data_IF_818809515655
#
_entry.id   IF_818809515655
#
_cell.length_a   1.000
_cell.length_b   1.000
_cell.length_c   1.000
_cell.angle_alpha   90.00
_cell.angle_beta   90.00
_cell.angle_gamma   90.00
#
_symmetry.space_group_name_H-M   'P 1'
#
loop_
_entity.id
_entity.type
_entity.pdbx_description
1 polymer ?
#
# COMPACT_ATOMS: atom_id res chain seq x y z
N UNK A 1 -11.10 25.12 -23.82
CA UNK A 1 -11.67 25.41 -22.87
C UNK A 1 -12.76 24.88 -21.63
N UNK A 2 -12.44 23.59 -20.41
CA UNK A 2 -13.75 23.60 -20.46
C UNK A 2 -13.32 24.61 -18.61
N UNK A 3 -14.21 24.57 -17.82
CA UNK A 3 -14.36 25.06 -16.79
C UNK A 3 -13.43 24.43 -15.31
N UNK A 4 -12.36 24.27 -14.17
CA UNK A 4 -12.08 23.83 -13.68
C UNK A 4 -13.12 23.36 -12.53
N UNK A 5 -13.70 24.33 -12.20
CA UNK A 5 -15.00 23.63 -11.47
C UNK A 5 -15.71 22.83 -12.05
N UNK A 6 -15.99 22.17 -12.97
CA UNK A 6 -17.08 21.44 -13.69
C UNK A 6 -16.06 20.22 -13.29
N UNK A 7 -15.34 19.86 -12.01
CA UNK A 7 -14.15 19.05 -12.21
C UNK A 7 -14.83 17.44 -12.25
N UNK A 8 -16.33 17.45 -11.84
CA UNK A 8 -17.10 16.03 -11.59
C UNK A 8 -17.33 15.33 -12.86
N UNK A 9 -18.05 16.50 -13.93
CA UNK A 9 -17.83 16.79 -15.30
C UNK A 9 -17.07 16.03 -16.53
N UNK A 10 -16.07 16.88 -16.13
CA UNK A 10 -15.32 16.26 -16.83
C UNK A 10 -14.12 15.30 -16.16
N UNK A 11 -14.40 14.14 -15.38
CA UNK A 11 -13.95 13.42 -14.86
C UNK A 11 -14.86 12.17 -15.57
N UNK A 12 -16.03 12.47 -15.52
CA UNK A 12 -17.25 11.91 -15.98
C UNK A 12 -17.09 11.70 -17.77
N UNK A 13 -16.58 12.46 -18.17
CA UNK A 13 -16.40 12.84 -19.66
C UNK A 13 -15.16 12.29 -20.07
N UNK A 14 -13.92 12.15 -19.47
CA UNK A 14 -12.75 11.41 -19.38
C UNK A 14 -12.88 10.26 -19.78
N UNK A 15 -13.66 9.75 -18.14
CA UNK A 15 -14.12 7.82 -17.88
C UNK A 15 -14.99 7.58 -19.33
N UNK A 16 -15.91 8.27 -19.51
CA UNK A 16 -17.28 7.85 -20.31
C UNK A 16 -15.88 7.56 -21.84
N UNK A 17 -14.83 8.13 -22.52
CA UNK A 17 -14.49 8.21 -23.64
C UNK A 17 -13.38 6.72 -23.24
N UNK A 18 -12.66 6.60 -22.25
CA UNK A 18 -11.92 5.60 -21.94
C UNK A 18 -11.98 4.30 -21.42
N UNK A 19 -13.19 4.47 -20.65
CA UNK A 19 -13.54 3.35 -20.30
C UNK A 19 -13.56 1.57 -20.75
N UNK A 20 -13.97 1.74 -22.36
CA UNK A 20 -13.57 0.87 -23.29
C UNK A 20 -12.25 0.00 -22.91
N UNK A 21 -10.95 0.88 -23.17
CA UNK A 21 -9.84 0.68 -23.42
C UNK A 21 -9.14 0.95 -22.05
N UNK A 22 -9.54 1.60 -21.04
CA UNK A 22 -8.80 2.10 -19.90
C UNK A 22 -9.34 2.07 -18.38
N UNK A 23 -10.81 1.28 -18.00
CA UNK A 23 -11.22 1.24 -16.48
C UNK A 23 -9.85 1.24 -15.74
N UNK A 24 -8.83 0.80 -15.73
CA UNK A 24 -7.89 0.33 -15.06
C UNK A 24 -6.63 0.72 -15.30
N UNK A 25 -5.85 0.48 -14.75
CA UNK A 25 -3.87 0.92 -15.01
C UNK A 25 -3.92 2.38 -15.64
N UNK A 26 -3.54 2.44 -17.14
CA UNK A 26 -2.69 3.49 -17.55
C UNK A 26 -4.02 4.28 -18.17
N UNK A 27 -5.41 4.11 -18.34
CA UNK A 27 -6.59 5.29 -18.14
C UNK A 27 -6.48 5.27 -17.23
N UNK A 28 -6.52 5.40 -16.31
CA UNK A 28 -7.30 5.76 -15.01
C UNK A 28 -6.03 6.77 -14.59
N UNK A 29 -4.73 6.10 -14.51
CA UNK A 29 -3.74 7.21 -13.96
C UNK A 29 -3.48 8.36 -15.23
N UNK A 30 -3.69 8.26 -16.42
CA UNK A 30 -3.82 9.26 -16.92
C UNK A 30 -4.78 10.35 -16.40
N UNK A 31 -6.64 9.62 -16.26
CA UNK A 31 -7.47 10.44 -15.76
C UNK A 31 -7.00 10.97 -14.78
N UNK A 32 -6.25 10.14 -13.36
CA UNK A 32 -6.19 10.96 -12.17
C UNK A 32 -5.83 11.91 -11.97
N UNK A 33 -4.11 12.03 -13.07
CA UNK A 33 -3.26 13.13 -13.47
C UNK A 33 -4.08 14.47 -13.52
N UNK A 34 -5.22 14.54 -14.52
CA UNK A 34 -5.60 15.52 -14.90
C UNK A 34 -6.75 16.20 -13.73
N UNK A 35 -7.03 15.31 -13.02
CA UNK A 35 -8.25 15.70 -12.22
C UNK A 35 -7.33 16.25 -10.83
N UNK A 36 -5.93 15.33 -10.62
CA UNK A 36 -5.19 16.24 -9.87
C UNK A 36 -4.66 17.80 -10.09
N UNK A 37 -4.65 18.21 -11.26
CA UNK A 37 -3.83 19.30 -11.88
C UNK A 37 -5.33 20.23 -11.87
N UNK A 38 -7.05 19.46 -11.84
CA UNK A 38 -8.14 20.61 -11.87
C UNK A 38 -8.02 21.14 -10.23
N UNK A 39 -8.20 19.92 -9.35
CA UNK A 39 -7.81 20.53 -7.90
C UNK A 39 -6.84 21.09 -7.56
N UNK A 40 -5.67 21.52 -8.13
CA UNK A 40 -4.72 22.38 -8.60
C UNK A 40 -4.53 23.72 -8.54
N UNK A 41 -5.17 23.83 -9.75
CA UNK A 41 -6.07 25.06 -10.47
C UNK A 41 -6.80 25.49 -9.52
N UNK A 42 -7.71 24.86 -9.34
CA UNK A 42 -9.20 25.29 -8.04
C UNK A 42 -8.33 25.69 -6.69
N UNK A 43 -7.33 25.71 -6.78
CA UNK A 43 -6.65 25.80 -5.33
C UNK A 43 -6.22 27.23 -5.82
N UNK A 44 -5.52 27.27 -6.62
CA UNK A 44 -4.61 28.61 -7.19
C UNK A 44 -5.53 29.59 -6.91
N UNK A 45 -6.78 29.26 -8.30
CA UNK A 45 -7.90 30.05 -8.25
C UNK A 45 -8.29 31.25 -7.03
N UNK A 46 -8.63 30.16 -6.13
CA UNK A 46 -9.26 30.23 -4.96
C UNK A 46 -8.18 30.85 -3.79
N UNK A 47 -6.89 30.58 -3.74
CA UNK A 47 -5.67 30.69 -3.21
C UNK A 47 -6.49 30.42 -2.13
N UNK A 48 -6.54 28.73 -1.93
CA UNK A 48 -6.93 27.93 -1.01
C UNK A 48 -6.26 26.60 -0.95
N UNK A 49 -5.30 26.01 -0.29
CA UNK A 49 -5.05 24.43 -0.52
C UNK A 49 -6.06 23.54 -0.52
N UNK A 50 -5.73 22.21 -1.18
CA UNK A 50 -6.64 21.49 -1.99
C UNK A 50 -7.72 20.82 -0.51
N UNK A 51 -6.91 20.86 0.32
CA UNK A 51 -7.65 20.12 1.64
C UNK A 51 -8.65 21.22 2.54
N UNK A 52 -8.68 22.41 2.09
CA UNK A 52 -9.76 23.02 2.22
C UNK A 52 -10.72 23.35 1.14
N UNK A 53 -10.70 23.26 -0.09
CA UNK A 53 -11.98 22.88 -1.13
C UNK A 53 -12.35 21.26 -1.13
N UNK A 54 -11.83 20.62 -0.18
CA UNK A 54 -12.42 19.43 0.13
C UNK A 54 -13.53 18.63 1.48
N UNK A 55 -13.42 20.15 1.90
CA UNK A 55 -14.29 20.21 3.56
C UNK A 55 -13.51 20.54 4.60
N UNK A 56 -11.60 20.83 4.36
CA UNK A 56 -11.11 21.30 5.89
C UNK A 56 -10.57 20.67 6.03
N UNK A 57 -9.68 20.66 6.98
CA UNK A 57 -9.25 20.11 8.32
C UNK A 57 -10.10 19.56 9.02
N UNK A 58 -10.02 17.81 9.52
CA UNK A 58 -10.45 17.16 10.29
C UNK A 58 -9.48 16.62 11.85
N UNK A 59 -8.14 16.86 11.31
CA UNK A 59 -7.31 16.59 12.31
C UNK A 59 -6.39 17.71 12.05
N UNK A 60 -5.47 17.87 13.31
CA UNK A 60 -4.32 18.94 12.88
C UNK A 60 -2.73 18.01 12.16
N UNK A 61 -2.82 16.50 12.79
CA UNK A 61 -1.19 15.57 12.41
C UNK A 61 -2.40 14.38 12.25
N UNK A 62 -1.55 14.29 11.12
CA UNK A 62 -2.12 12.49 10.61
C UNK A 62 -1.07 11.64 10.79
N UNK A 63 -1.04 10.51 11.43
CA UNK A 63 -0.47 9.51 11.92
C UNK A 63 0.26 9.10 10.52
N UNK A 64 1.54 8.62 10.28
CA UNK A 64 2.34 8.36 9.20
C UNK A 64 2.97 6.81 9.34
N UNK A 65 3.21 6.10 8.48
CA UNK A 65 4.32 4.92 8.64
C UNK A 65 5.41 5.21 8.18
N UNK A 66 6.19 4.92 7.64
CA UNK A 66 7.27 4.45 6.85
C UNK A 66 7.34 3.30 5.99
N UNK A 67 6.86 3.76 5.24
CA UNK A 67 6.78 3.04 3.60
C UNK A 67 8.03 2.42 2.97
N UNK A 68 8.87 1.40 3.41
CA UNK A 68 10.34 1.09 2.92
C UNK A 68 10.95 -0.28 3.42
N UNK A 69 12.28 -0.08 3.91
CA UNK A 69 12.09 -1.79 4.61
C UNK A 69 11.85 -2.56 3.17
N UNK A 70 12.41 -2.38 2.10
CA UNK A 70 12.85 -3.70 0.92
C UNK A 70 13.75 -4.84 1.16
N UNK A 71 13.19 -5.66 0.54
CA UNK A 71 14.10 -6.76 0.96
C UNK A 71 15.88 -6.39 -0.11
N UNK A 72 16.31 -6.79 1.03
CA UNK A 72 18.09 -6.55 1.30
C UNK A 72 18.63 -6.88 2.16
N UNK A 73 20.20 -7.18 1.79
CA UNK A 73 20.80 -7.96 3.43
C UNK A 73 20.63 -7.52 4.88
N UNK A 74 20.59 -8.40 5.55
CA UNK A 74 19.76 -8.86 6.50
C UNK A 74 20.30 -7.33 7.45
N UNK A 75 21.63 -7.12 7.46
CA UNK A 75 22.20 -6.13 8.05
C UNK A 75 21.99 -4.60 7.97
N UNK A 76 21.43 -4.13 6.51
CA UNK A 76 21.36 -3.25 5.72
C UNK A 76 20.15 -2.78 6.00
N UNK A 77 19.10 -3.87 6.07
CA UNK A 77 17.73 -3.61 6.71
C UNK A 77 17.17 -3.41 8.00
N UNK A 78 18.35 -3.84 8.57
CA UNK A 78 18.15 -3.55 10.12
C UNK A 78 18.60 -2.25 10.30
N UNK A 79 19.49 -1.56 9.85
CA UNK A 79 20.40 -0.31 10.09
C UNK A 79 19.18 0.91 9.24
N UNK A 80 18.47 0.67 8.03
CA UNK A 80 17.72 0.99 7.90
C UNK A 80 16.26 1.52 8.56
N UNK A 81 16.15 0.58 8.99
CA UNK A 81 14.73 -0.13 10.56
C UNK A 81 15.08 1.17 11.90
N UNK A 82 16.37 1.14 11.82
CA UNK A 82 17.28 2.10 12.95
C UNK A 82 16.83 3.24 12.95
N UNK A 83 17.34 3.51 11.51
CA UNK A 83 17.33 4.81 11.46
C UNK A 83 15.50 5.80 11.26
N UNK A 84 14.85 4.83 11.15
CA UNK A 84 13.40 5.63 10.80
C UNK A 84 12.89 4.90 12.73
N UNK A 85 13.52 4.19 13.29
CA UNK A 85 13.59 4.57 14.74
C UNK A 85 13.60 5.60 15.29
N UNK A 86 14.96 6.27 15.22
CA UNK A 86 16.23 6.98 15.37
C UNK A 86 15.01 8.40 14.77
N UNK A 87 14.17 8.66 13.50
CA UNK A 87 13.81 9.66 13.16
C UNK A 87 12.13 10.01 14.24
N UNK A 88 12.06 8.89 14.84
CA UNK A 88 10.76 8.78 15.98
C UNK A 88 9.60 8.34 15.24
N UNK A 89 9.73 7.35 14.01
CA UNK A 89 8.42 6.52 13.37
C UNK A 89 8.04 5.67 14.52
N UNK A 90 6.76 5.11 14.57
CA UNK A 90 5.89 4.21 15.28
C UNK A 90 5.61 2.92 14.42
N UNK A 91 5.29 3.26 13.03
CA UNK A 91 4.98 2.36 12.23
C UNK A 91 5.58 2.21 11.01
N UNK A 92 5.83 0.89 10.19
CA UNK A 92 6.52 0.57 9.68
C UNK A 92 5.77 -0.07 8.54
N UNK A 93 6.08 -0.44 6.95
CA UNK A 93 5.41 -1.18 6.38
C UNK A 93 7.10 -1.55 5.52
N UNK A 94 7.35 -2.93 5.61
CA UNK A 94 8.04 -3.81 4.97
C UNK A 94 7.43 -4.06 3.64
N UNK A 95 9.05 -4.61 2.87
CA UNK A 95 8.19 -5.76 1.50
C UNK A 95 8.86 -6.85 1.11
N UNK A 96 8.18 -7.81 1.07
CA UNK A 96 8.99 -9.26 0.92
C UNK A 96 9.80 -9.18 -0.68
N UNK A 97 10.58 -10.33 -0.38
CA UNK A 97 11.42 -10.28 -1.98
C UNK A 97 11.28 -11.60 -2.58
N UNK A 98 10.62 -12.28 -2.08
CA UNK A 98 10.35 -13.99 -2.56
C UNK A 98 9.10 -14.47 -3.15
N UNK A 99 8.80 -15.06 -3.71
CA UNK A 99 7.35 -15.13 -3.77
C UNK A 99 7.36 -16.97 -4.46
N UNK A 100 6.04 -17.85 -5.02
CA UNK A 100 6.03 -18.92 -5.23
C UNK A 100 7.55 -19.75 -5.81
N UNK A 101 7.82 -19.00 -6.84
CA UNK A 101 8.81 -20.06 -8.03
C UNK A 101 10.24 -20.21 -6.82
N UNK A 102 9.95 -19.59 -5.63
CA UNK A 102 11.30 -19.59 -4.41
C UNK A 102 11.44 -20.27 -3.74
N UNK A 103 10.03 -21.36 -3.98
CA UNK A 103 9.59 -22.36 -2.96
C UNK A 103 10.11 -22.11 -1.26
N UNK A 104 10.24 -23.57 -0.90
CA UNK A 104 10.32 -23.26 0.73
C UNK A 104 11.59 -22.11 0.96
N UNK A 105 12.70 -22.17 0.32
CA UNK A 105 14.04 -21.17 0.35
C UNK A 105 13.07 -19.84 0.76
N UNK A 106 12.84 -18.98 -0.32
CA UNK A 106 11.99 -17.86 -0.19
C UNK A 106 11.14 -17.84 0.82
N UNK A 107 10.44 -18.65 0.85
CA UNK A 107 9.51 -18.39 2.32
C UNK A 107 10.41 -18.57 3.89
N UNK A 108 11.58 -19.07 3.99
CA UNK A 108 12.55 -18.95 4.66
C UNK A 108 13.11 -17.48 4.96
N UNK A 109 13.77 -17.42 3.84
CA UNK A 109 14.19 -15.52 3.66
C UNK A 109 13.34 -14.48 3.93
N UNK A 110 12.28 -14.59 3.39
CA UNK A 110 10.90 -13.63 3.88
C UNK A 110 10.49 -13.65 5.18
N UNK A 111 10.45 -15.02 5.88
CA UNK A 111 10.32 -14.97 7.38
C UNK A 111 11.50 -13.87 8.18
N UNK A 112 12.86 -14.57 7.66
CA UNK A 112 14.49 -14.02 8.78
C UNK A 112 14.14 -12.64 8.28
N UNK A 113 13.86 -11.73 6.75
CA UNK A 113 13.38 -10.51 6.59
C UNK A 113 12.48 -9.95 8.01
N UNK A 114 11.19 -10.74 7.49
CA UNK A 114 10.59 -10.24 9.31
C UNK A 114 11.03 -10.33 10.54
N UNK A 115 11.82 -11.23 10.67
CA UNK A 115 12.16 -11.36 12.23
C UNK A 115 12.95 -10.18 12.34
N UNK A 116 14.10 -9.74 11.53
CA UNK A 116 15.28 -8.97 11.39
C UNK A 116 14.66 -7.72 11.81
N UNK A 117 13.30 -7.34 11.09
CA UNK A 117 12.60 -5.97 10.90
C UNK A 117 12.45 -5.46 12.62
N UNK A 118 11.32 -7.16 12.84
CA UNK A 118 10.82 -6.81 14.30
C UNK A 118 11.86 -6.94 15.74
N UNK A 119 13.20 -7.49 15.36
CA UNK A 119 14.25 -7.36 16.12
C UNK A 119 14.83 -5.71 16.59
N UNK A 120 14.44 -4.94 15.42
CA UNK A 120 14.68 -3.68 15.42
C UNK A 120 14.08 -2.94 16.48
N UNK A 121 12.37 -3.01 15.43
CA UNK A 121 11.70 -2.10 15.42
C UNK A 121 10.71 -2.38 16.96
N UNK A 122 10.84 -3.62 17.61
CA UNK A 122 10.03 -3.84 19.20
C UNK A 122 8.81 -4.35 18.69
N UNK A 123 7.81 -4.62 19.43
CA UNK A 123 6.35 -5.48 19.37
C UNK A 123 5.46 -4.10 19.61
N UNK A 124 6.35 -2.82 20.49
CA UNK A 124 4.70 -1.88 20.71
C UNK A 124 4.69 -0.98 19.71
N UNK A 125 5.48 -1.49 18.33
CA UNK A 125 5.17 -0.67 17.11
C UNK A 125 4.39 -1.30 16.06
N UNK A 126 3.43 -0.84 15.08
CA UNK A 126 2.84 -1.53 14.28
C UNK A 126 3.66 -1.67 13.01
N UNK A 127 3.82 -3.09 12.54
CA UNK A 127 4.39 -3.45 10.99
C UNK A 127 3.23 -4.35 10.37
N UNK A 128 3.41 -3.40 9.11
CA UNK A 128 2.71 -4.12 7.88
C UNK A 128 3.55 -4.91 6.79
N UNK A 129 2.80 -5.74 6.97
CA UNK A 129 3.94 -6.64 5.59
C UNK A 129 3.18 -6.68 3.86
N UNK A 130 4.34 -5.95 3.22
CA UNK A 130 3.50 -6.00 1.89
C UNK A 130 4.19 -6.71 0.99
N UNK A 131 3.55 -7.70 0.02
CA UNK A 131 3.47 -8.05 -0.90
C UNK A 131 3.69 -8.23 -2.69
N UNK A 132 3.12 -6.89 -2.73
CA UNK A 132 2.82 -5.89 -4.00
C UNK A 132 2.63 -6.86 -5.11
N UNK A 133 1.29 -7.84 -4.89
CA UNK A 133 0.97 -8.77 -5.66
C UNK A 133 1.84 -10.57 -5.96
N UNK A 134 2.95 -10.50 -4.98
CA UNK A 134 4.02 -11.28 -5.66
C UNK A 134 3.88 -12.88 -5.36
N UNK A 135 2.80 -13.11 -4.63
CA UNK A 135 2.37 -14.14 -4.08
C UNK A 135 1.36 -14.97 -5.03
N UNK A 136 0.70 -16.20 -4.41
CA UNK A 136 -0.64 -16.59 -4.80
C UNK A 136 -1.26 -17.01 -3.73
N UNK A 137 -2.21 -17.80 -3.86
CA UNK A 137 -3.68 -18.00 -2.55
C UNK A 137 -2.78 -18.82 -2.40
N UNK A 138 -2.16 -20.19 -2.57
CA UNK A 138 -1.96 -21.21 -1.95
C UNK A 138 -0.58 -20.89 -1.04
N UNK A 139 0.58 -20.11 -1.38
CA UNK A 139 1.54 -19.65 -1.08
C UNK A 139 1.03 -18.81 0.08
N UNK A 140 0.40 -18.00 0.13
CA UNK A 140 -0.20 -17.02 1.11
C UNK A 140 -0.85 -17.76 2.29
N UNK A 141 -1.44 -18.57 1.89
CA UNK A 141 -2.01 -19.56 3.03
C UNK A 141 -1.04 -20.23 4.01
N UNK A 142 -0.21 -20.72 3.39
CA UNK A 142 1.60 -21.22 3.75
C UNK A 142 2.09 -20.35 4.59
N UNK A 143 2.22 -19.11 4.35
CA UNK A 143 3.24 -18.27 4.94
C UNK A 143 2.37 -17.31 6.27
N UNK A 144 0.70 -17.14 5.97
CA UNK A 144 0.28 -16.26 6.90
C UNK A 144 0.57 -17.14 8.26
N UNK A 145 0.40 -18.64 8.84
CA UNK A 145 0.52 -19.14 10.10
C UNK A 145 2.00 -18.98 10.81
N UNK A 146 2.47 -18.56 9.80
CA UNK A 146 4.40 -18.22 9.86
C UNK A 146 4.76 -16.46 10.33
N UNK A 147 3.62 -16.05 9.65
CA UNK A 147 3.82 -14.58 9.87
C UNK A 147 3.04 -14.20 11.56
N UNK A 148 2.06 -14.81 11.82
CA UNK A 148 1.05 -14.43 12.79
C UNK A 148 2.17 -14.17 14.00
N UNK A 149 3.40 -14.71 14.42
CA UNK A 149 4.28 -14.84 15.37
C UNK A 149 4.59 -13.29 15.41
N UNK A 150 4.36 -12.17 14.16
CA UNK A 150 5.39 -10.95 14.39
C UNK A 150 4.00 -9.71 14.49
N UNK A 151 3.06 -10.02 14.97
CA UNK A 151 1.73 -9.62 14.71
C UNK A 151 1.76 -8.38 13.79
N UNK A 152 1.59 -8.46 12.72
CA UNK A 152 1.31 -7.78 11.28
C UNK A 152 -0.17 -7.10 11.49
N UNK A 153 0.07 -5.60 11.46
CA UNK A 153 -0.92 -5.08 11.28
C UNK A 153 -1.92 -5.87 10.32
N UNK A 154 -1.74 -5.86 8.81
CA UNK A 154 -1.73 -6.25 7.62
C UNK A 154 -1.09 -7.06 7.28
N UNK A 155 -1.75 -7.71 6.29
CA UNK A 155 -0.53 -8.20 5.18
C UNK A 155 -1.21 -7.63 3.70
N UNK A 156 -0.50 -6.92 3.03
CA UNK A 156 -0.62 -5.86 2.10
C UNK A 156 -0.24 -7.03 0.41
N UNK A 157 -1.56 -6.39 -0.28
CA UNK A 157 -1.38 -7.00 -1.72
C UNK A 157 -0.94 -8.53 -1.92
N UNK A 158 -1.55 -9.64 -1.20
CA UNK A 158 -0.81 -11.04 -0.99
C UNK A 158 -0.98 -11.41 -2.76
N UNK A 159 -1.93 -11.31 -2.97
CA UNK A 159 -2.01 -11.84 -4.12
C UNK A 159 -2.80 -11.18 -5.80
N UNK A 160 -3.18 -11.52 -6.68
CA UNK A 160 -3.18 -9.98 -8.06
C UNK A 160 -4.53 -9.64 -7.67
N UNK A 161 -4.44 -8.19 -7.56
CA UNK A 161 -5.92 -7.20 -7.90
C UNK A 161 -6.83 -7.78 -8.30
N UNK A 162 -7.10 -8.93 -9.40
CA UNK A 162 -7.98 -9.31 -9.86
C UNK A 162 -8.49 -10.92 -9.21
N UNK A 163 -7.81 -11.53 -8.42
CA UNK A 163 -7.71 -12.36 -7.56
C UNK A 163 -8.80 -12.06 -6.72
N UNK A 164 -10.39 -11.49 -6.42
CA UNK A 164 -10.73 -11.38 -5.50
C UNK A 164 -11.48 -12.14 -4.61
N UNK A 165 -11.75 -13.51 -4.92
CA UNK A 165 -11.90 -14.51 -4.26
C UNK A 165 -11.20 -14.99 -3.57
N UNK A 166 -9.67 -15.02 -3.97
CA UNK A 166 -8.44 -15.40 -3.42
C UNK A 166 -8.25 -14.20 -2.17
N UNK A 167 -8.84 -12.97 -2.08
CA UNK A 167 -8.83 -11.92 -1.26
C UNK A 167 -9.82 -12.33 -0.22
N UNK A 168 -10.46 -12.82 -0.72
CA UNK A 168 -12.02 -13.22 0.28
C UNK A 168 -11.82 -14.20 1.12
N UNK A 169 -11.20 -15.57 0.85
CA UNK A 169 -10.75 -16.54 0.75
C UNK A 169 -9.70 -16.32 2.34
N UNK A 170 -8.59 -15.49 2.23
CA UNK A 170 -7.47 -15.09 2.82
C UNK A 170 -8.05 -14.81 4.19
N UNK A 171 -8.86 -13.15 3.99
CA UNK A 171 -9.63 -13.13 4.94
C UNK A 171 -10.67 -13.23 5.84
N UNK A 172 -11.30 -14.46 4.98
CA UNK A 172 -12.41 -15.53 5.82
C UNK A 172 -11.51 -16.68 7.08
N UNK A 173 -10.12 -16.43 6.92
CA UNK A 173 -8.94 -17.25 7.38
C UNK A 173 -8.66 -16.38 8.84
N UNK A 174 -9.49 -14.89 8.85
CA UNK A 174 -9.18 -14.10 10.26
C UNK A 174 -7.99 -14.45 11.02
N UNK A 175 -6.87 -14.47 10.41
CA UNK A 175 -5.52 -14.96 11.43
C UNK A 175 -4.71 -13.63 11.21
N UNK A 176 -4.57 -12.94 10.18
CA UNK A 176 -4.15 -11.61 9.56
C UNK A 176 -5.00 -10.66 8.74
N UNK A 177 -5.31 -8.84 9.37
CA UNK A 177 -5.80 -8.28 8.46
C UNK A 177 -5.11 -8.78 6.77
N UNK A 178 -6.16 -8.43 5.90
CA UNK A 178 -5.77 -8.06 4.29
C UNK A 178 -6.04 -6.80 3.91
N UNK A 179 -4.64 -6.43 2.91
CA UNK A 179 -5.01 -4.86 2.66
C UNK A 179 -4.90 -5.07 1.23
N UNK A 180 -5.35 -4.11 0.57
CA UNK A 180 -5.06 -3.94 -1.11
C UNK A 180 -5.69 -2.57 -1.84
N UNK A 181 -5.85 -2.86 -2.88
CA UNK A 181 -6.88 -1.58 -3.64
C UNK A 181 -5.67 -0.92 -4.49
N UNK A 182 -4.51 -0.59 -4.02
CA UNK A 182 -3.96 0.38 -4.84
C UNK A 182 -3.66 0.01 -6.36
N UNK A 183 -3.80 -1.14 -6.92
CA UNK A 183 -3.60 -1.18 -8.18
C UNK A 183 -5.36 -1.76 -8.74
N UNK A 184 -6.57 -1.52 -8.08
CA UNK A 184 -7.63 -1.23 -8.65
C UNK A 184 -8.10 -0.02 -9.34
#
# INVERSE_FOLDING_TARGET
>A
GEDPFDYSYIWEKMYRRTHAWGRRGLGMVAISAIDIALWDIMGKITNKPVFKLLGGRTKEKIPVYASKLYSQPIKDLQKEAESYVKQGFKMFKMRFGWGPKDGPEGMKKNIELAEAVREVIGYDTDLMMECYMGWNLDYTKRMIPKLVKFNPRWLEEPVIADDIHGYAELNNMNAIPISGGEHE
#
